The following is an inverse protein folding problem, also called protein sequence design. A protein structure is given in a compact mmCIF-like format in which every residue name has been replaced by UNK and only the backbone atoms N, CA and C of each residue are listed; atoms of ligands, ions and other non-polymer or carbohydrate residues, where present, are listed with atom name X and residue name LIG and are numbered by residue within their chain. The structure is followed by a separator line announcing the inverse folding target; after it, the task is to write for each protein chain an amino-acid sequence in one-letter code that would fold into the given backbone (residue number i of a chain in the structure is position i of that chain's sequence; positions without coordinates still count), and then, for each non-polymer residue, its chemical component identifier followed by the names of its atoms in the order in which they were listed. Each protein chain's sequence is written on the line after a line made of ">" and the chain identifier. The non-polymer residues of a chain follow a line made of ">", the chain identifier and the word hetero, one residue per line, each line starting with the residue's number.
data_IF_059645977989
#
_entry.id   IF_059645977989
#
_cell.length_a   1.000
_cell.length_b   1.000
_cell.length_c   1.000
_cell.angle_alpha   90.00
_cell.angle_beta   90.00
_cell.angle_gamma   90.00
#
_symmetry.space_group_name_H-M   'P 1'
#
loop_
_entity.id
_entity.type
_entity.pdbx_description
1 polymer ?
#
# COMPACT_ATOMS: atom_id res chain seq x y z
N UNK A 1 -3.14 -16.20 -12.84
CA UNK A 1 -3.87 -15.10 -12.23
C UNK A 1 -2.59 -14.12 -11.66
N UNK A 2 -2.71 -13.26 -12.35
CA UNK A 2 -1.71 -11.64 -12.83
C UNK A 2 -1.67 -11.39 -11.13
N UNK A 3 -0.42 -11.24 -10.98
CA UNK A 3 0.06 -11.00 -9.20
C UNK A 3 1.14 -9.76 -9.34
N UNK A 4 0.34 -8.62 -10.78
CA UNK A 4 1.03 -7.41 -10.45
C UNK A 4 0.36 -6.48 -9.90
N UNK A 5 0.88 -5.36 -9.33
CA UNK A 5 0.36 -4.55 -8.70
C UNK A 5 0.67 -3.11 -9.62
N UNK A 6 -0.18 -1.94 -9.64
CA UNK A 6 -0.16 -0.88 -10.16
C UNK A 6 1.00 0.01 -8.95
N UNK A 7 0.68 -0.29 -8.35
CA UNK A 7 1.60 0.49 -6.76
C UNK A 7 1.87 -0.02 -5.81
N UNK A 8 3.25 -0.46 -5.13
CA UNK A 8 3.96 -0.99 -4.28
C UNK A 8 4.50 -0.10 -3.38
N UNK A 9 4.15 -0.27 -1.78
CA UNK A 9 4.65 0.24 -1.12
C UNK A 9 5.24 -0.15 -0.28
N UNK A 10 6.45 0.83 0.38
CA UNK A 10 7.21 -0.39 1.50
C UNK A 10 6.95 0.84 2.59
N UNK A 11 6.81 0.36 3.72
CA UNK A 11 6.54 1.12 5.21
C UNK A 11 4.90 0.91 5.32
N UNK A 12 4.37 0.52 6.36
CA UNK A 12 2.92 0.61 6.61
C UNK A 12 2.28 1.60 8.01
N UNK A 13 3.62 2.82 7.88
CA UNK A 13 3.16 3.85 8.94
C UNK A 13 2.10 4.79 7.80
N UNK A 14 1.58 6.05 9.03
CA UNK A 14 0.77 6.87 8.86
C UNK A 14 1.04 7.46 7.23
N UNK A 15 2.17 7.95 6.98
CA UNK A 15 2.40 8.23 5.04
C UNK A 15 2.18 7.15 4.35
N UNK A 16 2.43 5.65 4.35
CA UNK A 16 2.22 4.39 4.08
C UNK A 16 0.72 4.17 3.67
N UNK A 17 0.05 4.17 4.57
CA UNK A 17 -1.23 3.12 4.86
C UNK A 17 -2.53 4.84 4.15
N UNK A 18 -1.46 6.11 4.61
CA UNK A 18 -2.39 7.24 3.49
C UNK A 18 -2.54 7.18 2.22
N UNK A 19 -1.22 7.02 1.43
CA UNK A 19 -0.99 7.04 0.44
C UNK A 19 -1.50 4.94 -0.58
N UNK A 20 -1.47 4.09 0.47
CA UNK A 20 -2.38 3.57 -0.02
C UNK A 20 -3.55 3.14 -0.13
N UNK A 21 -4.16 4.14 0.89
CA UNK A 21 -5.91 4.71 0.84
C UNK A 21 -6.12 5.41 -0.20
N UNK A 22 -5.01 6.76 -0.51
CA UNK A 22 -5.91 7.43 -1.70
C UNK A 22 -5.61 6.80 -3.17
N UNK A 23 -4.70 6.08 -3.23
CA UNK A 23 -4.20 4.85 -4.50
C UNK A 23 -5.42 4.08 -4.67
N UNK A 24 -5.85 2.97 -3.73
CA UNK A 24 -6.72 1.82 -3.60
C UNK A 24 -8.31 2.95 -3.93
N UNK A 25 -8.37 4.29 -3.56
CA UNK A 25 -9.66 5.19 -3.82
C UNK A 25 -9.66 5.31 -5.61
N UNK A 26 -8.13 5.34 -6.01
CA UNK A 26 -8.44 5.66 -7.56
C UNK A 26 -8.13 4.32 -8.80
N UNK A 27 -8.92 3.63 -7.60
CA UNK A 27 -8.73 2.24 -8.28
C UNK A 27 -7.69 1.72 -9.07
N UNK A 28 -6.56 1.86 -7.91
CA UNK A 28 -5.07 1.23 -8.46
C UNK A 28 -5.26 0.09 -7.59
N UNK A 29 -4.90 -1.02 -8.34
CA UNK A 29 -4.52 -2.50 -7.17
C UNK A 29 -2.70 -2.35 -7.17
N UNK A 30 -3.20 -2.16 -5.47
CA UNK A 30 -2.28 -1.84 -4.32
C UNK A 30 -1.59 -2.59 -3.77
N UNK A 31 -0.11 -2.56 -3.32
CA UNK A 31 0.61 -3.66 -2.66
C UNK A 31 0.94 -2.76 -1.43
N UNK A 32 0.79 -2.95 -0.06
CA UNK A 32 1.91 -2.46 0.81
C UNK A 32 1.98 -3.56 1.73
N UNK A 33 3.73 -3.19 2.33
CA UNK A 33 4.01 -4.35 2.96
C UNK A 33 4.71 -3.13 4.02
N UNK A 34 4.86 -4.29 5.40
CA UNK A 34 5.58 -3.78 6.75
C UNK A 34 6.56 -4.52 7.24
N UNK A 35 7.54 -4.45 7.82
CA UNK A 35 8.34 -5.31 8.60
C UNK A 35 8.13 -5.61 9.88
N UNK A 36 7.04 -5.05 10.53
CA UNK A 36 6.54 -4.89 11.78
C UNK A 36 4.99 -4.96 11.75
N UNK A 37 4.57 -4.09 13.06
CA UNK A 37 2.99 -4.11 13.00
C UNK A 37 2.57 -2.90 11.76
N UNK A 38 1.03 -2.94 11.50
CA UNK A 38 0.87 -1.84 10.82
C UNK A 38 0.70 -0.35 11.18
N UNK A 39 1.24 0.52 10.98
CA UNK A 39 1.15 1.71 11.72
C UNK A 39 2.26 2.52 12.16
N UNK A 40 3.64 1.51 12.47
CA UNK A 40 4.71 2.18 12.88
C UNK A 40 4.53 0.92 14.15
#
# INVERSE_FOLDING_TARGET
>A
MNNEFDLFIIGGGINGAGIARDAAGRNLKVGLAEKGEIGG
#
